data_IF_279327519877
#
_entry.id   IF_279327519877
#
_cell.length_a   1.000
_cell.length_b   1.000
_cell.length_c   1.000
_cell.angle_alpha   90.00
_cell.angle_beta   90.00
_cell.angle_gamma   90.00
#
_symmetry.space_group_name_H-M   'P 1'
#
loop_
_entity.id
_entity.type
_entity.pdbx_description
1 polymer ?
#
# COMPACT_ATOMS: atom_id res chain seq x y z
N UNK A 1 24.86 27.43 -30.02
CA UNK A 1 24.18 27.13 -28.57
C UNK A 1 24.37 25.61 -28.52
N UNK A 2 25.01 24.69 -28.06
CA UNK A 2 24.78 23.53 -28.44
C UNK A 2 24.00 22.84 -27.07
N UNK A 3 22.43 22.56 -27.43
CA UNK A 3 22.05 21.64 -26.28
C UNK A 3 22.56 20.42 -25.75
N UNK A 4 23.27 20.65 -24.77
CA UNK A 4 24.26 18.92 -24.33
C UNK A 4 21.93 18.36 -23.92
N UNK A 5 22.13 17.58 -24.80
CA UNK A 5 21.54 15.87 -24.89
C UNK A 5 22.54 15.22 -24.32
N UNK A 6 21.70 14.96 -22.79
CA UNK A 6 21.82 13.52 -22.00
C UNK A 6 22.46 12.51 -22.96
N UNK A 7 23.85 11.56 -23.03
CA UNK A 7 23.93 10.61 -24.08
C UNK A 7 22.45 9.48 -23.55
N UNK A 8 22.27 8.81 -24.15
CA UNK A 8 21.38 7.33 -23.83
C UNK A 8 21.69 6.40 -23.32
N UNK A 9 22.96 6.18 -22.71
CA UNK A 9 23.67 5.12 -21.69
C UNK A 9 23.38 5.56 -20.69
N UNK A 10 23.58 7.14 -20.09
CA UNK A 10 23.08 8.27 -18.85
C UNK A 10 21.31 7.82 -18.69
N UNK A 11 20.43 7.78 -19.70
CA UNK A 11 19.19 7.74 -19.14
C UNK A 11 18.95 6.57 -19.53
N UNK A 12 19.39 5.61 -20.02
CA UNK A 12 18.93 4.26 -19.60
C UNK A 12 19.54 3.69 -18.00
N UNK A 13 20.69 4.00 -17.72
CA UNK A 13 21.29 3.90 -16.48
C UNK A 13 20.59 4.58 -15.07
N UNK A 14 19.66 5.98 -15.22
CA UNK A 14 18.75 6.35 -14.46
C UNK A 14 17.97 5.97 -14.08
N UNK A 15 16.84 5.47 -15.27
CA UNK A 15 15.95 4.74 -15.54
C UNK A 15 15.71 3.33 -14.49
N UNK A 16 16.96 2.79 -14.80
CA UNK A 16 17.24 1.15 -14.43
C UNK A 16 17.18 1.53 -13.30
N UNK A 17 17.71 2.28 -12.35
CA UNK A 17 17.88 2.54 -11.05
C UNK A 17 16.81 3.01 -10.55
N UNK A 18 16.18 3.55 -11.10
CA UNK A 18 14.22 4.41 -9.91
C UNK A 18 13.47 3.28 -10.25
N UNK A 19 13.61 2.07 -11.27
CA UNK A 19 12.92 0.69 -10.96
C UNK A 19 13.09 0.17 -9.94
N UNK A 20 14.65 0.00 -10.14
CA UNK A 20 15.05 -0.30 -9.25
C UNK A 20 14.50 -0.83 -7.53
N UNK A 21 14.63 1.14 -7.28
CA UNK A 21 14.31 1.09 -5.79
C UNK A 21 12.52 1.31 -5.87
N UNK A 22 11.70 1.22 -6.77
CA UNK A 22 10.33 1.04 -6.84
C UNK A 22 10.00 -0.23 -6.45
N UNK A 23 10.86 -1.07 -7.46
CA UNK A 23 10.74 -2.68 -7.28
C UNK A 23 10.88 -3.62 -5.95
N UNK A 24 12.14 -2.49 -5.64
CA UNK A 24 13.03 -3.12 -3.59
C UNK A 24 11.82 -2.86 -2.81
N UNK A 25 11.33 -1.70 -3.18
CA UNK A 25 10.86 -1.04 -2.29
C UNK A 25 9.26 -1.83 -2.11
N UNK A 26 9.07 -2.09 -3.18
CA UNK A 26 7.63 -3.31 -2.80
C UNK A 26 7.80 -3.99 -2.33
N UNK A 27 8.64 -5.37 -2.96
CA UNK A 27 8.89 -6.12 -2.35
C UNK A 27 9.85 -6.17 -1.00
N UNK A 28 10.04 -5.26 -0.14
CA UNK A 28 10.43 -4.89 1.04
C UNK A 28 8.79 -4.65 1.86
N UNK A 29 8.10 -4.02 1.35
CA UNK A 29 6.51 -3.80 1.68
C UNK A 29 5.80 -4.96 1.92
N UNK A 30 6.09 -5.57 0.87
CA UNK A 30 5.12 -6.79 0.25
C UNK A 30 5.29 -8.30 1.68
N UNK A 31 6.25 -8.16 1.28
CA UNK A 31 7.43 -9.17 2.23
C UNK A 31 7.20 -8.90 4.09
N UNK A 32 7.20 -7.59 4.55
CA UNK A 32 6.76 -7.62 5.50
C UNK A 32 5.26 -7.71 5.99
N UNK A 33 4.45 -6.84 5.11
CA UNK A 33 3.30 -7.16 5.30
C UNK A 33 3.00 -8.40 5.34
N UNK A 34 3.21 -9.81 4.51
CA UNK A 34 2.68 -10.99 4.45
C UNK A 34 3.34 -11.49 5.92
N UNK A 35 4.79 -11.35 6.18
CA UNK A 35 5.32 -12.09 7.09
C UNK A 35 4.55 -11.52 8.52
N UNK A 36 4.48 -10.55 8.69
CA UNK A 36 3.86 -9.82 9.97
C UNK A 36 2.08 -10.41 10.42
N UNK A 37 1.84 -10.39 9.34
CA UNK A 37 0.15 -11.21 9.05
C UNK A 37 0.38 -13.02 9.52
N UNK A 38 1.14 -13.06 9.19
CA UNK A 38 2.03 -14.48 9.06
C UNK A 38 2.04 -14.82 10.73
N UNK A 39 3.00 -14.21 11.32
CA UNK A 39 3.25 -14.17 12.78
C UNK A 39 1.74 -13.82 13.60
N UNK A 40 1.14 -12.79 13.32
CA UNK A 40 -0.17 -12.29 13.89
C UNK A 40 -1.15 -13.35 14.27
N UNK A 41 -1.43 -14.28 13.13
CA UNK A 41 -2.22 -15.16 12.69
C UNK A 41 -1.85 -16.60 13.75
N UNK A 42 -0.44 -16.95 13.47
CA UNK A 42 0.22 -17.70 14.13
C UNK A 42 0.02 -17.58 16.01
N UNK A 43 0.22 -16.52 16.20
CA UNK A 43 0.37 -16.20 17.68
C UNK A 43 -0.83 -15.70 18.17
N UNK A 44 -1.92 -14.89 17.64
CA UNK A 44 -3.26 -14.50 18.54
C UNK A 44 -4.61 -14.74 17.74
N UNK A 45 -4.16 -15.43 16.25
CA UNK A 45 -6.20 -15.87 15.94
C UNK A 45 -6.75 -16.50 17.32
N UNK A 46 -7.84 -15.91 17.78
CA UNK A 46 -8.59 -17.01 18.15
C UNK A 46 -8.58 -16.36 19.76
N UNK A 47 -7.38 -15.82 20.24
CA UNK A 47 -6.48 -15.82 21.55
C UNK A 47 -6.95 -13.79 22.04
N UNK A 48 -6.68 -13.62 23.05
CA UNK A 48 -6.87 -12.22 23.96
C UNK A 48 -5.72 -11.21 23.07
N UNK A 49 -6.23 -9.93 23.04
CA UNK A 49 -5.29 -8.90 22.55
C UNK A 49 -3.98 -9.08 23.08
N UNK A 50 -2.90 -8.99 22.69
CA UNK A 50 -1.54 -8.47 22.80
C UNK A 50 -1.56 -7.02 23.63
N UNK A 51 -1.44 -6.41 24.21
CA UNK A 51 -1.39 -5.25 25.16
C UNK A 51 0.32 -4.88 25.00
N UNK A 52 0.65 -4.04 23.86
CA UNK A 52 1.87 -3.33 24.25
C UNK A 52 1.93 -1.81 24.99
N UNK A 53 0.99 -0.71 24.56
CA UNK A 53 0.93 -0.21 25.82
C UNK A 53 -0.48 -0.09 26.14
N UNK A 54 -0.62 -0.15 27.50
CA UNK A 54 -1.82 -0.32 27.87
C UNK A 54 -2.54 1.11 27.34
N UNK A 55 -4.00 1.08 27.35
CA UNK A 55 -4.87 2.32 26.16
C UNK A 55 -4.18 2.85 24.90
N UNK A 56 -3.30 2.72 24.80
CA UNK A 56 -2.66 3.74 23.96
C UNK A 56 -2.34 2.60 22.13
N UNK A 57 -1.59 1.35 22.60
CA UNK A 57 -1.79 -0.07 21.54
C UNK A 57 -1.75 -1.06 21.80
N UNK A 58 -2.18 -1.65 21.06
CA UNK A 58 -2.27 -3.46 21.44
C UNK A 58 -2.49 -3.82 19.53
N UNK A 59 -2.26 -5.54 19.72
CA UNK A 59 -2.50 -6.59 18.53
C UNK A 59 -3.67 -7.29 18.91
N UNK A 60 -4.23 -7.44 17.86
CA UNK A 60 -5.50 -8.19 17.42
C UNK A 60 -5.95 -8.99 16.60
N UNK A 61 -6.07 -9.92 15.91
CA UNK A 61 -6.52 -10.11 14.68
C UNK A 61 -8.06 -10.00 14.19
N UNK A 62 -8.15 -9.44 13.42
CA UNK A 62 -9.68 -9.13 12.65
C UNK A 62 -9.49 -9.38 11.28
N UNK A 63 -10.44 -9.84 10.71
CA UNK A 63 -10.26 -10.93 9.11
C UNK A 63 -11.44 -9.21 8.29
N UNK A 64 -11.11 -8.19 8.00
CA UNK A 64 -11.66 -7.56 7.27
C UNK A 64 -12.39 -7.99 5.70
N UNK A 65 -13.29 -8.24 5.71
CA UNK A 65 -14.30 -8.50 3.85
C UNK A 65 -13.79 -7.19 3.40
N UNK A 66 -13.57 -5.84 3.90
CA UNK A 66 -13.68 -4.77 2.90
C UNK A 66 -14.34 -3.59 3.37
N UNK A 67 -15.15 -3.69 4.51
CA UNK A 67 -16.54 -3.00 4.95
C UNK A 67 -15.68 -2.64 6.13
N UNK A 68 -15.20 -1.22 5.44
CA UNK A 68 -14.99 -0.08 6.34
C UNK A 68 -16.73 0.23 7.32
N UNK A 69 -17.04 0.37 8.21
CA UNK A 69 -18.17 0.99 8.42
C UNK A 69 -19.63 -0.27 8.41
N UNK A 70 -19.25 -1.55 7.82
CA UNK A 70 -20.34 -2.38 8.30
C UNK A 70 -21.43 -2.48 6.54
N UNK A 71 -20.73 -1.22 5.60
CA UNK A 71 -21.30 -1.35 4.56
C UNK A 71 -20.72 -2.07 3.49
N UNK A 72 -21.62 -3.16 3.24
CA UNK A 72 -21.08 -4.27 2.37
C UNK A 72 -20.63 -5.54 2.36
N UNK A 73 -21.25 -5.88 2.86
CA UNK A 73 -21.10 -7.92 3.16
C UNK A 73 -21.69 -8.04 1.85
N UNK A 74 -20.56 -8.88 0.98
CA UNK A 74 -20.78 -9.13 -0.81
C UNK A 74 -19.60 -8.00 -1.44
N UNK A 75 -19.16 -7.03 -0.97
CA UNK A 75 -18.26 -6.22 -1.70
C UNK A 75 -16.93 -6.82 -1.45
N UNK A 76 -15.91 -7.42 -0.58
CA UNK A 76 -15.06 -8.02 -1.26
C UNK A 76 -14.21 -8.28 -2.37
N UNK A 77 -15.52 -8.96 -3.17
CA UNK A 77 -14.78 -9.06 -4.96
C UNK A 77 -14.34 -7.70 -5.50
N UNK A 78 -15.28 -6.46 -5.24
CA UNK A 78 -15.87 -5.50 -5.97
C UNK A 78 -14.02 -4.74 -5.45
N UNK A 79 -13.50 -4.89 -4.10
CA UNK A 79 -12.13 -4.51 -3.84
C UNK A 79 -11.11 -5.13 -4.15
N UNK A 80 -11.36 -6.53 -3.86
CA UNK A 80 -10.21 -7.41 -5.12
C UNK A 80 -10.33 -6.69 -6.15
N UNK A 81 -11.13 -6.16 -7.15
CA UNK A 81 -11.31 -5.83 -8.70
C UNK A 81 -10.47 -4.81 -8.55
N UNK A 82 -10.72 -3.75 -7.42
CA UNK A 82 -9.87 -1.93 -7.58
C UNK A 82 -8.48 -2.59 -6.82
N UNK A 83 -7.94 -3.05 -6.08
CA UNK A 83 -6.67 -3.47 -5.55
C UNK A 83 -5.76 -4.27 -6.82
N UNK A 84 -6.46 -5.05 -7.47
CA UNK A 84 -5.87 -5.38 -8.87
C UNK A 84 -5.98 -4.70 -9.52
N UNK A 85 -6.82 -3.88 -10.32
CA UNK A 85 -6.48 -2.54 -11.04
C UNK A 85 -5.46 -1.64 -10.57
N UNK A 86 -5.47 -1.48 -9.52
CA UNK A 86 -4.35 -0.60 -8.49
C UNK A 86 -3.17 -0.66 -9.15
N UNK A 87 -2.66 -2.05 -8.88
CA UNK A 87 -1.10 -3.03 -9.16
C UNK A 87 -1.24 -2.68 -10.77
N UNK A 88 -2.21 -3.32 -11.54
CA UNK A 88 -2.33 -2.92 -12.98
C UNK A 88 -2.12 -1.17 -13.25
N UNK A 89 -2.15 -0.68 -13.13
CA UNK A 89 -1.86 1.10 -13.12
C UNK A 89 -0.60 1.27 -12.84
N UNK A 90 -0.14 0.91 -11.56
CA UNK A 90 1.22 1.20 -10.87
C UNK A 90 2.40 0.50 -12.20
N UNK A 91 1.80 -0.67 -12.52
CA UNK A 91 2.59 -1.53 -13.17
C UNK A 91 3.03 -0.82 -14.34
N UNK A 92 1.84 -0.25 -15.18
CA UNK A 92 2.06 0.42 -16.52
C UNK A 92 2.26 1.51 -16.31
N UNK A 93 2.03 2.69 -14.70
CA UNK A 93 2.93 3.37 -14.73
C UNK A 93 4.51 3.71 -15.00
N UNK A 94 5.17 2.28 -14.36
CA UNK A 94 6.62 2.24 -14.38
C UNK A 94 7.03 2.15 -15.26
N UNK A 95 6.08 2.00 -16.70
CA UNK A 95 6.80 2.17 -17.75
C UNK A 95 7.22 3.47 -17.99
N UNK A 96 7.14 4.75 -17.65
CA UNK A 96 7.24 5.83 -18.12
C UNK A 96 8.14 6.43 -16.89
N UNK A 97 8.69 5.76 -15.97
CA UNK A 97 9.25 6.25 -14.38
C UNK A 97 10.27 6.79 -14.68
N UNK A 98 10.83 8.29 -14.34
CA UNK A 98 12.01 8.42 -13.90
C UNK A 98 12.18 9.37 -13.03
N UNK A 99 11.11 9.68 -12.44
CA UNK A 99 11.14 10.18 -10.73
C UNK A 99 11.81 9.06 -10.14
N UNK A 100 12.51 9.49 -8.88
CA UNK A 100 12.90 9.03 -7.67
C UNK A 100 12.03 9.22 -6.64
N UNK A 101 11.26 10.25 -6.20
CA UNK A 101 10.53 10.80 -5.20
C UNK A 101 8.59 9.25 -5.39
N UNK A 102 8.66 9.68 -6.51
CA UNK A 102 8.12 8.93 -7.45
C UNK A 102 8.24 7.26 -7.18
N UNK A 103 9.34 6.98 -7.59
CA UNK A 103 9.73 5.42 -7.31
C UNK A 103 9.37 5.24 -5.97
N UNK A 104 9.53 5.90 -4.86
CA UNK A 104 9.61 5.68 -3.53
C UNK A 104 7.94 5.25 -3.72
N UNK A 105 7.19 6.52 -4.41
CA UNK A 105 5.35 6.55 -3.53
C UNK A 105 4.57 5.41 -4.06
N UNK A 106 5.28 4.90 -5.68
CA UNK A 106 4.77 4.01 -6.31
C UNK A 106 5.18 2.55 -5.73
N UNK A 107 6.30 2.57 -5.12
CA UNK A 107 7.25 1.31 -4.19
C UNK A 107 6.08 1.18 -2.87
N UNK A 108 5.70 2.13 -2.33
CA UNK A 108 5.16 1.81 -1.29
C UNK A 108 3.15 1.61 -1.82
N UNK A 109 3.12 1.97 -2.30
CA UNK A 109 1.68 2.01 -3.16
C UNK A 109 1.12 0.58 -3.93
N UNK A 110 2.45 -0.05 -4.39
CA UNK A 110 2.51 -1.58 -4.89
C UNK A 110 2.89 -2.66 -4.32
N UNK A 111 3.38 -2.40 -3.12
CA UNK A 111 4.04 -3.30 -1.94
C UNK A 111 2.61 -3.14 -1.17
N UNK A 112 2.04 -2.43 -0.60
CA UNK A 112 0.62 -2.60 0.14
C UNK A 112 -0.26 -3.13 -0.65
N UNK A 113 -0.11 -2.55 -1.56
CA UNK A 113 -1.57 -3.01 -2.70
C UNK A 113 -1.56 -4.49 -3.19
N UNK A 114 -0.35 -4.81 -3.33
CA UNK A 114 0.02 -6.56 -3.35
C UNK A 114 -0.25 -7.43 -1.99
N UNK A 115 0.04 -6.74 -1.00
CA UNK A 115 -0.29 -7.67 0.54
C UNK A 115 -1.79 -8.02 0.62
N UNK A 116 -2.27 -6.37 0.32
CA UNK A 116 -3.33 -6.90 0.58
C UNK A 116 -4.39 -7.68 0.22
N UNK A 117 -4.20 -7.68 -1.49
CA UNK A 117 -4.43 -8.07 -2.77
C UNK A 117 -4.67 -9.87 -2.19
N UNK A 118 -3.21 -10.05 -1.66
CA UNK A 118 -2.95 -11.37 -1.67
C UNK A 118 -3.92 -12.10 -0.55
N UNK A 119 -4.16 -11.75 0.44
CA UNK A 119 -4.85 -11.88 1.32
C UNK A 119 -6.21 -11.83 0.79
N UNK A 120 -6.94 -11.24 0.16
CA UNK A 120 -8.09 -11.44 -0.53
C UNK A 120 -8.38 -12.47 -1.60
N UNK A 121 -7.24 -13.03 -1.86
CA UNK A 121 -7.03 -13.90 -3.20
C UNK A 121 -6.66 -15.13 -2.26
N UNK A 122 -6.40 -15.30 -0.80
CA UNK A 122 -5.59 -16.62 -0.54
C UNK A 122 -6.34 -16.57 0.72
N UNK A 123 -6.61 -15.57 1.56
CA UNK A 123 -6.95 -15.96 3.34
C UNK A 123 -8.42 -15.74 3.22
N UNK A 124 -8.89 -17.15 3.85
CA UNK A 124 -10.33 -17.30 4.36
C UNK A 124 -10.05 -17.37 5.81
N UNK A 125 -10.84 -17.20 6.66
CA UNK A 125 -11.44 -17.54 8.14
C UNK A 125 -11.79 -18.38 8.44
N UNK A 126 -10.92 -19.10 9.54
CA UNK A 126 -11.11 -20.42 10.12
C UNK A 126 -11.86 -20.57 10.32
N UNK A 127 -12.88 -21.91 9.75
CA UNK A 127 -14.50 -22.04 9.73
C UNK A 127 -15.55 -21.51 8.79
N UNK A 128 -14.85 -20.49 8.40
CA UNK A 128 -16.30 -19.87 7.40
C UNK A 128 -16.17 -20.61 5.86
N UNK A 129 -15.34 -21.86 5.95
CA UNK A 129 -15.01 -22.37 4.04
C UNK A 129 -14.75 -21.66 3.35
N UNK A 130 -14.68 -21.51 2.42
CA UNK A 130 -14.20 -20.96 1.07
C UNK A 130 -15.75 -20.58 0.27
N UNK A 131 -16.18 -19.78 0.78
CA UNK A 131 -17.47 -18.99 0.17
C UNK A 131 -17.56 -18.82 -1.42
N UNK A 132 -16.60 -18.78 -1.91
CA UNK A 132 -16.11 -18.31 -3.06
C UNK A 132 -15.02 -17.98 -3.85
N UNK A 133 -14.13 -18.52 -4.98
CA UNK A 133 -13.07 -17.37 -5.31
C UNK A 133 -13.17 -16.08 -5.15
N UNK A 134 -11.75 -15.31 -4.52
CA UNK A 134 -11.59 -13.92 -4.58
C UNK A 134 -12.35 -13.04 -3.33
N UNK A 135 -12.97 -13.78 -2.45
CA UNK A 135 -13.51 -13.14 -1.35
C UNK A 135 -12.68 -13.50 0.07
N UNK A 136 -11.44 -13.56 -0.18
CA UNK A 136 -10.67 -13.48 1.16
C UNK A 136 -10.40 -12.23 1.67
N UNK A 137 -10.12 -12.56 3.06
CA UNK A 137 -9.89 -11.28 3.64
C UNK A 137 -8.75 -10.89 4.24
N UNK A 138 -8.66 -9.21 4.14
CA UNK A 138 -7.71 -8.55 4.74
C UNK A 138 -7.26 -9.00 6.63
N UNK A 139 -6.09 -9.22 6.84
CA UNK A 139 -5.60 -9.50 8.24
C UNK A 139 -5.36 -8.25 8.34
N UNK A 140 -6.17 -7.45 10.11
CA UNK A 140 -5.90 -6.08 10.17
C UNK A 140 -5.16 -6.17 11.92
N UNK A 141 -4.21 -5.89 12.21
CA UNK A 141 -3.55 -6.44 13.55
C UNK A 141 -3.23 -5.16 14.37
N UNK A 142 -3.43 -4.39 13.80
CA UNK A 142 -2.93 -3.16 14.67
C UNK A 142 -3.77 -1.73 14.97
N UNK A 143 -4.00 -2.19 16.69
CA UNK A 143 -5.18 -1.23 17.20
C UNK A 143 -4.57 0.03 18.14
N UNK A 144 -4.57 1.48 17.59
CA UNK A 144 -4.13 2.54 18.67
C UNK A 144 -5.18 2.78 19.26
N UNK A 145 -5.61 3.44 20.12
CA UNK A 145 -6.71 3.95 21.06
C UNK A 145 -7.82 3.01 21.48
N UNK A 146 -7.36 1.44 21.81
CA UNK A 146 -8.43 1.00 21.95
C UNK A 146 -9.79 1.52 22.63
N UNK A 147 -10.91 1.70 22.31
CA UNK A 147 -12.11 2.28 23.14
C UNK A 147 -11.76 3.90 23.39
N UNK A 148 -10.99 4.55 23.02
CA UNK A 148 -10.67 6.04 23.57
C UNK A 148 -10.52 6.91 22.22
N UNK A 149 -10.59 6.08 20.96
CA UNK A 149 -10.99 7.30 19.63
C UNK A 149 -12.03 7.75 19.53
N UNK A 150 -11.99 9.25 19.57
CA UNK A 150 -12.87 10.27 19.74
C UNK A 150 -13.79 10.54 18.43
N UNK A 151 -14.92 10.34 18.73
CA UNK A 151 -16.37 10.24 17.85
C UNK A 151 -16.76 9.12 17.15
N UNK A 152 -15.57 8.18 16.96
CA UNK A 152 -15.91 7.43 17.05
C UNK A 152 -15.81 5.72 17.54
N UNK A 153 -14.92 6.16 18.41
CA UNK A 153 -15.23 5.01 19.92
C UNK A 153 -13.62 4.08 20.01
N UNK A 154 -13.44 3.87 18.65
CA UNK A 154 -12.22 2.99 18.43
C UNK A 154 -11.61 3.64 16.57
N UNK A 155 -10.36 3.50 16.30
CA UNK A 155 -9.45 3.85 15.26
C UNK A 155 -10.01 2.26 14.72
N UNK A 156 -10.22 2.57 13.16
CA UNK A 156 -10.05 1.00 12.53
C UNK A 156 -8.08 0.80 12.89
N UNK A 157 -8.89 -0.78 12.59
CA UNK A 157 -7.55 -1.47 13.22
C UNK A 157 -7.03 -1.43 11.54
N UNK A 158 -5.41 -1.88 11.26
CA UNK A 158 -5.09 -1.68 9.91
C UNK A 158 -3.79 -2.36 10.04
N UNK A 159 -2.85 -2.88 9.18
CA UNK A 159 -1.59 -3.60 9.04
C UNK A 159 -0.61 -2.59 8.09
N UNK A 160 0.80 -3.12 7.98
CA UNK A 160 1.52 -3.06 7.07
C UNK A 160 1.15 -2.43 5.89
N UNK A 161 0.36 -3.03 4.94
CA UNK A 161 -0.13 -2.57 3.41
C UNK A 161 -0.60 -0.98 3.92
N UNK A 162 -1.61 -1.03 4.72
CA UNK A 162 -2.60 -0.33 5.23
C UNK A 162 -1.61 1.32 4.97
N UNK A 163 -1.00 0.92 5.91
CA UNK A 163 0.37 2.15 6.60
C UNK A 163 1.32 2.76 5.10
N UNK A 164 1.74 2.04 4.46
CA UNK A 164 2.28 1.96 3.19
C UNK A 164 1.67 2.94 1.78
N UNK A 165 -0.03 2.27 1.83
CA UNK A 165 -0.43 2.78 0.94
C UNK A 165 -0.87 4.24 1.45
N UNK A 166 -1.36 4.25 2.57
CA UNK A 166 -1.85 6.03 3.23
C UNK A 166 -0.56 6.65 2.98
N UNK A 167 0.78 5.94 3.64
CA UNK A 167 2.15 7.03 3.65
C UNK A 167 2.18 7.48 1.58
N UNK A 168 1.96 6.34 1.36
CA UNK A 168 2.63 6.57 -0.46
C UNK A 168 1.13 7.36 -0.96
N UNK A 169 0.08 6.94 -1.09
CA UNK A 169 -1.14 7.88 -1.19
C UNK A 169 -0.73 9.70 -0.82
N UNK A 170 -0.46 9.95 0.74
CA UNK A 170 -0.10 11.25 0.71
C UNK A 170 1.37 11.75 0.02
N UNK A 171 2.10 10.74 0.00
CA UNK A 171 3.83 11.48 -0.89
C UNK A 171 3.20 11.61 -2.26
N UNK A 172 2.11 10.58 -2.75
CA UNK A 172 1.56 10.94 -4.16
C UNK A 172 0.74 12.75 -4.21
N UNK A 173 -0.01 12.65 -3.06
CA UNK A 173 -0.87 14.07 -3.51
C UNK A 173 0.21 15.27 -3.14
N UNK A 174 1.27 15.14 -2.06
CA UNK A 174 2.52 15.99 -1.86
C UNK A 174 3.16 16.55 -3.40
N UNK A 175 3.66 15.05 -3.96
CA UNK A 175 4.43 15.20 -5.14
C UNK A 175 4.19 16.15 -6.25
N UNK A 176 2.18 15.58 -6.57
CA UNK A 176 1.25 16.34 -7.51
C UNK A 176 1.02 17.50 -7.38
N UNK A 177 1.10 18.10 -5.94
CA UNK A 177 0.92 19.43 -5.35
C UNK A 177 2.29 20.34 -5.78
N UNK A 178 3.34 19.89 -5.20
CA UNK A 178 5.06 20.32 -5.85
C UNK A 178 5.24 20.38 -7.45
N UNK A 179 4.21 20.23 -8.48
CA UNK A 179 4.20 19.77 -9.74
C UNK A 179 5.30 18.74 -10.33
N UNK A 180 5.78 17.61 -9.40
CA UNK A 180 6.71 16.39 -9.65
C UNK A 180 5.99 15.66 -10.46
N UNK A 181 6.25 15.34 -12.21
CA UNK A 181 5.72 14.17 -12.69
C UNK A 181 6.72 12.82 -12.74
N UNK A 182 6.12 12.45 -13.16
CA UNK A 182 6.71 10.73 -13.16
C UNK A 182 7.49 10.44 -14.27
N UNK A 183 7.27 11.29 -14.97
CA UNK A 183 8.78 11.19 -15.67
C UNK A 183 9.68 11.90 -15.47
N UNK A 184 9.97 12.68 -13.99
CA UNK A 184 10.80 13.25 -14.22
C UNK A 184 11.37 14.96 -13.96
N UNK A 185 10.62 15.52 -14.81
CA UNK A 185 9.76 16.32 -15.31
C UNK A 185 9.24 17.73 -13.84
N UNK A 186 9.01 18.89 -13.97
CA UNK A 186 8.76 19.25 -13.31
C UNK A 186 7.85 20.54 -13.62
N UNK A 187 6.43 20.85 -13.20
CA UNK A 187 5.83 21.96 -13.69
C UNK A 187 6.11 23.50 -12.84
N UNK A 188 6.61 24.25 -13.86
CA UNK A 188 6.87 25.70 -13.82
C UNK A 188 8.66 25.69 -13.56
N UNK A 189 9.12 25.35 -14.21
CA UNK A 189 10.58 25.12 -14.67
C UNK A 189 10.41 25.55 -16.31
N UNK A 190 9.86 25.19 -16.64
CA UNK A 190 9.67 25.51 -18.59
C UNK A 190 9.21 27.08 -18.93
N UNK A 191 8.79 27.86 -18.02
CA UNK A 191 8.02 29.23 -18.70
C UNK A 191 9.02 30.42 -17.64
N UNK A 192 10.06 29.66 -17.11
CA UNK A 192 11.20 30.67 -16.65
C UNK A 192 12.33 30.39 -17.57
N UNK A 193 12.63 29.96 -18.71
CA UNK A 193 14.01 29.98 -19.45
C UNK A 193 13.74 30.50 -20.89
N UNK A 194 12.59 30.89 -21.48
CA UNK A 194 11.70 31.63 -22.67
C UNK A 194 12.00 33.18 -22.24
#
# INVERSE_FOLDING_TARGET
MQAEGGTPVAEGGRRRRVVTVLASLAAIIYVADVVTKAVVLETLEGGPPLVVIPGVLQFRVIFNPGAAFSIGTGMTFVFTLIAAGVVAAIIRTARKLASMPWAITLGLLLGGALGNLTDRLLRYPSGFGRPTQFQGHVVDFVEVLPGNFPVIGHFPLFNVADSAIVCGGVLAVILAWRGYQIDGTREGKSDRAA
#
